data_IF_125297221050
#
_entry.id   IF_125297221050
#
_cell.length_a   1.000
_cell.length_b   1.000
_cell.length_c   1.000
_cell.angle_alpha   90.00
_cell.angle_beta   90.00
_cell.angle_gamma   90.00
#
_symmetry.space_group_name_H-M   'P 1'
#
loop_
_entity.id
_entity.type
_entity.pdbx_description
1 polymer ?
#
# COMPACT_ATOMS: atom_id res chain seq x y z
N UNK A 1 -32.37 -12.57 -63.92
CA UNK A 1 -32.29 -11.76 -62.91
C UNK A 1 -32.89 -12.37 -61.43
N UNK A 2 -32.24 -13.40 -60.59
CA UNK A 2 -32.82 -13.59 -59.99
C UNK A 2 -32.26 -13.57 -58.28
N UNK A 3 -32.97 -13.31 -57.81
CA UNK A 3 -32.98 -12.66 -56.53
C UNK A 3 -31.79 -13.17 -55.45
N UNK A 4 -30.48 -12.88 -54.78
CA UNK A 4 -30.09 -13.59 -53.72
C UNK A 4 -30.88 -13.09 -52.35
N UNK A 5 -31.50 -14.25 -51.39
CA UNK A 5 -32.02 -13.83 -50.37
C UNK A 5 -30.87 -14.14 -49.46
N UNK A 6 -30.68 -12.55 -48.99
CA UNK A 6 -29.20 -12.60 -47.87
C UNK A 6 -29.99 -12.71 -46.40
N UNK A 7 -29.97 -13.81 -46.20
CA UNK A 7 -29.83 -13.90 -44.72
C UNK A 7 -28.95 -13.11 -43.60
N UNK A 8 -29.67 -12.46 -43.37
CA UNK A 8 -28.47 -11.26 -42.25
C UNK A 8 -28.95 -12.42 -41.08
N UNK A 9 -27.76 -12.80 -40.43
CA UNK A 9 -27.00 -13.66 -39.23
C UNK A 9 -27.48 -12.29 -37.58
N UNK A 10 -28.44 -12.46 -37.21
CA UNK A 10 -28.78 -12.46 -36.23
C UNK A 10 -27.69 -12.27 -35.18
N UNK A 11 -27.36 -10.49 -34.70
CA UNK A 11 -26.07 -10.36 -33.56
C UNK A 11 -26.75 -11.29 -32.49
N UNK A 12 -26.28 -12.35 -31.97
CA UNK A 12 -26.74 -12.90 -30.44
C UNK A 12 -26.42 -11.71 -29.35
N UNK A 13 -26.42 -10.70 -29.24
CA UNK A 13 -26.64 -9.52 -28.61
C UNK A 13 -26.32 -10.08 -26.80
N UNK A 14 -25.07 -10.73 -26.67
CA UNK A 14 -24.96 -11.63 -25.27
C UNK A 14 -24.73 -10.01 -24.44
N UNK A 15 -26.20 -9.60 -23.86
CA UNK A 15 -26.08 -8.43 -22.51
C UNK A 15 -25.20 -9.32 -21.22
N UNK A 16 -25.12 -8.11 -20.47
CA UNK A 16 -24.28 -8.83 -19.12
C UNK A 16 -25.80 -9.58 -18.32
N UNK A 17 -26.10 -10.44 -18.36
CA UNK A 17 -26.88 -11.46 -17.24
C UNK A 17 -27.10 -10.53 -16.23
N UNK A 18 -28.15 -10.55 -15.33
CA UNK A 18 -28.42 -9.89 -14.08
C UNK A 18 -27.75 -10.67 -12.88
N UNK A 19 -27.52 -12.21 -13.06
CA UNK A 19 -26.67 -13.16 -12.26
C UNK A 19 -25.03 -11.96 -12.42
N UNK A 20 -24.41 -12.15 -13.51
CA UNK A 20 -23.27 -11.46 -13.84
C UNK A 20 -23.12 -9.77 -13.45
N UNK A 21 -23.97 -9.44 -13.19
CA UNK A 21 -23.83 -7.81 -12.72
C UNK A 21 -23.69 -7.89 -11.19
N UNK A 22 -24.77 -8.97 -10.35
CA UNK A 22 -24.86 -9.52 -9.30
C UNK A 22 -23.53 -9.78 -9.06
N UNK A 23 -22.70 -10.76 -9.43
CA UNK A 23 -21.24 -11.23 -9.20
C UNK A 23 -20.17 -10.11 -9.06
N UNK A 24 -20.05 -9.26 -10.10
CA UNK A 24 -19.49 -7.88 -10.23
C UNK A 24 -19.56 -7.29 -9.12
N UNK A 25 -20.47 -6.90 -8.60
CA UNK A 25 -21.45 -5.86 -7.80
C UNK A 25 -20.45 -6.39 -6.54
N UNK A 26 -20.48 -7.37 -6.10
CA UNK A 26 -20.17 -8.04 -4.88
C UNK A 26 -19.00 -7.93 -5.13
N UNK A 27 -17.96 -8.73 -5.75
CA UNK A 27 -16.68 -8.33 -6.18
C UNK A 27 -16.51 -7.32 -5.87
N UNK A 28 -17.11 -5.77 -6.42
CA UNK A 28 -16.53 -4.57 -6.44
C UNK A 28 -16.97 -3.86 -4.60
N UNK A 29 -18.12 -4.36 -4.06
CA UNK A 29 -17.89 -3.76 -2.82
C UNK A 29 -16.87 -4.72 -1.81
N UNK A 30 -16.40 -5.94 -2.07
CA UNK A 30 -15.29 -6.46 -1.58
C UNK A 30 -14.30 -5.78 -1.64
N UNK A 31 -14.00 -5.72 -3.04
CA UNK A 31 -12.76 -4.73 -3.52
C UNK A 31 -12.59 -3.16 -2.66
N UNK A 32 -13.67 -2.56 -3.19
CA UNK A 32 -13.64 -1.40 -2.39
C UNK A 32 -13.48 -1.66 -0.88
N UNK A 33 -14.21 -2.26 0.04
CA UNK A 33 -14.14 -2.62 1.28
C UNK A 33 -12.02 -2.83 1.78
N UNK A 34 -11.76 -3.68 0.92
CA UNK A 34 -9.98 -4.34 1.28
C UNK A 34 -9.42 -3.03 0.98
N UNK A 35 -9.47 -2.44 -0.12
CA UNK A 35 -8.72 -1.15 -0.80
C UNK A 35 -8.95 -0.24 -0.07
N UNK A 36 -9.59 0.39 0.60
CA UNK A 36 -9.97 1.21 0.74
C UNK A 36 -9.48 1.50 2.35
N UNK A 37 -9.48 0.37 2.98
CA UNK A 37 -8.20 0.25 4.30
C UNK A 37 -7.08 0.26 3.96
N UNK A 38 -6.67 0.32 3.18
CA UNK A 38 -5.20 -0.06 2.16
C UNK A 38 -4.27 1.80 2.05
N UNK A 39 -5.29 2.64 1.85
CA UNK A 39 -5.05 3.93 1.36
C UNK A 39 -4.45 4.40 2.46
N UNK A 40 -4.91 4.26 4.21
CA UNK A 40 -4.47 5.22 5.27
C UNK A 40 -2.56 4.25 5.38
N UNK A 41 -2.57 3.36 5.13
CA UNK A 41 -1.32 2.21 5.19
C UNK A 41 -0.74 2.94 4.42
N UNK A 42 -0.71 2.85 2.94
CA UNK A 42 0.23 3.84 2.25
C UNK A 42 0.65 5.09 2.26
N UNK A 43 -0.30 5.86 3.15
CA UNK A 43 0.11 7.23 3.38
C UNK A 43 0.97 7.01 4.44
N UNK A 44 0.67 6.20 5.83
CA UNK A 44 1.49 6.11 6.83
C UNK A 44 2.85 5.74 6.06
N UNK A 45 3.63 4.85 5.53
CA UNK A 45 4.39 4.29 4.68
C UNK A 45 5.13 5.07 4.07
N UNK A 46 4.67 5.98 2.92
CA UNK A 46 5.18 7.44 2.47
C UNK A 46 6.06 7.96 3.74
N UNK A 47 4.85 8.56 4.74
CA UNK A 47 5.24 9.13 5.59
C UNK A 47 6.36 8.68 6.63
N UNK A 48 6.68 7.44 6.84
CA UNK A 48 7.98 7.04 7.33
C UNK A 48 8.96 7.19 6.41
N UNK A 49 8.49 6.94 5.02
CA UNK A 49 10.07 6.91 3.99
C UNK A 49 10.76 8.29 4.07
N UNK A 50 9.92 9.67 4.24
CA UNK A 50 10.41 10.74 4.18
C UNK A 50 10.58 11.19 5.68
N UNK A 51 10.17 10.61 6.26
CA UNK A 51 10.73 10.44 8.10
C UNK A 51 12.24 10.10 8.10
N UNK A 52 12.34 8.81 7.51
CA UNK A 52 13.93 7.72 7.60
C UNK A 52 14.47 8.68 6.44
N UNK A 53 14.25 8.78 5.53
CA UNK A 53 15.13 10.15 4.53
C UNK A 53 15.64 11.20 5.29
N UNK A 54 14.91 11.85 6.19
CA UNK A 54 15.61 13.07 7.33
C UNK A 54 16.11 12.90 7.75
N UNK A 55 16.04 11.53 8.75
CA UNK A 55 17.10 11.41 9.60
C UNK A 55 18.07 10.55 9.34
N UNK A 56 18.09 10.05 8.21
CA UNK A 56 19.72 10.07 7.63
C UNK A 56 20.54 10.96 7.15
N UNK A 57 19.57 11.88 6.45
CA UNK A 57 20.59 13.45 6.61
C UNK A 57 20.71 13.91 7.43
N UNK A 58 20.21 14.27 8.32
CA UNK A 58 20.40 14.72 9.61
C UNK A 58 21.03 14.36 10.46
N UNK A 59 21.39 13.21 10.76
CA UNK A 59 22.03 12.47 11.96
C UNK A 59 23.12 11.51 11.36
N UNK A 60 24.50 11.79 11.81
CA UNK A 60 26.08 10.78 11.56
C UNK A 60 25.88 9.82 12.48
N UNK A 61 25.12 9.53 13.98
CA UNK A 61 25.08 8.67 15.14
C UNK A 61 23.90 8.08 15.20
N UNK A 62 23.74 7.31 15.77
CA UNK A 62 22.66 6.11 15.79
C UNK A 62 22.43 7.01 16.97
N UNK A 63 21.98 7.87 17.86
CA UNK A 63 21.22 8.25 18.94
C UNK A 63 20.49 9.60 17.92
N UNK A 64 21.30 10.27 17.24
CA UNK A 64 21.08 12.02 16.97
C UNK A 64 19.72 11.09 15.32
N UNK A 65 19.57 10.01 14.77
CA UNK A 65 19.20 9.08 13.99
C UNK A 65 18.03 9.07 13.94
N UNK A 66 17.83 8.34 15.66
CA UNK A 66 16.43 7.96 16.44
C UNK A 66 15.95 9.06 17.04
N UNK A 67 16.32 10.51 17.22
CA UNK A 67 15.79 11.50 17.47
C UNK A 67 15.40 12.11 16.52
N UNK A 68 15.94 12.36 15.32
CA UNK A 68 15.50 13.41 14.53
C UNK A 68 14.26 12.41 13.75
N UNK A 69 14.05 11.02 13.87
CA UNK A 69 13.19 10.26 13.21
C UNK A 69 11.83 10.33 14.03
N UNK A 70 12.34 10.33 15.40
CA UNK A 70 11.25 10.67 16.76
C UNK A 70 10.55 11.47 16.58
N UNK A 71 11.25 13.12 16.17
CA UNK A 71 10.51 14.59 16.05
C UNK A 71 9.88 14.00 14.54
N UNK A 72 10.15 14.04 13.78
CA UNK A 72 9.47 13.49 12.70
C UNK A 72 8.23 12.46 12.59
N UNK A 73 8.35 11.93 13.32
CA UNK A 73 6.91 10.81 13.83
C UNK A 73 6.54 11.55 14.21
N UNK A 74 6.44 12.08 15.30
CA UNK A 74 5.64 12.91 16.08
C UNK A 74 4.72 14.27 15.53
N UNK A 75 5.44 14.53 13.94
CA UNK A 75 4.83 15.38 13.45
C UNK A 75 3.86 15.01 12.08
N UNK A 76 4.24 13.92 11.50
CA UNK A 76 3.28 13.04 10.49
C UNK A 76 2.67 11.88 11.33
N UNK A 77 1.80 12.04 12.94
CA UNK A 77 1.40 11.14 13.61
C UNK A 77 1.58 10.00 13.49
N UNK A 78 2.96 9.29 13.28
CA UNK A 78 3.86 8.00 13.07
C UNK A 78 3.70 6.89 14.94
N UNK A 79 2.56 6.40 14.68
CA UNK A 79 3.08 5.58 16.04
C UNK A 79 3.12 4.03 15.76
N UNK A 80 3.33 3.65 14.46
CA UNK A 80 3.66 2.31 13.98
C UNK A 80 5.21 1.75 14.29
N UNK A 81 6.19 2.68 14.41
CA UNK A 81 7.36 2.32 14.27
C UNK A 81 7.65 3.59 14.89
N UNK A 82 9.00 3.49 15.92
CA UNK A 82 9.85 4.50 16.05
C UNK A 82 11.04 4.23 16.20
N UNK A 83 11.81 5.45 16.96
CA UNK A 83 13.38 5.31 16.35
C UNK A 83 14.07 4.33 16.70
N UNK A 84 14.05 3.52 18.24
CA UNK A 84 14.35 2.45 18.22
C UNK A 84 14.22 0.76 17.08
N UNK A 85 12.97 1.10 16.36
CA UNK A 85 12.56 -0.01 15.53
C UNK A 85 13.51 0.77 14.58
N UNK A 86 14.85 1.05 14.51
CA UNK A 86 15.33 1.66 12.86
C UNK A 86 16.82 0.67 13.06
N UNK A 87 17.33 0.17 11.88
CA UNK A 87 18.55 -0.45 11.94
C UNK A 87 19.46 0.49 10.88
N UNK A 88 20.29 1.26 11.94
CA UNK A 88 21.40 2.34 11.24
C UNK A 88 22.35 1.31 10.97
N UNK A 89 23.03 1.68 9.34
CA UNK A 89 23.90 1.07 8.43
C UNK A 89 24.81 1.84 8.19
N UNK A 90 25.82 1.55 7.97
CA UNK A 90 26.71 2.45 6.69
C UNK A 90 26.96 1.76 5.69
N UNK A 91 26.61 2.85 4.00
CA UNK A 91 27.40 2.27 2.98
C UNK A 91 28.23 2.89 2.52
N UNK A 92 29.77 2.61 2.40
CA UNK A 92 30.41 3.50 1.89
C UNK A 92 30.83 4.33 2.97
N UNK A 93 30.69 5.47 2.93
CA UNK A 93 30.61 7.12 3.33
C UNK A 93 29.13 7.30 3.99
N UNK A 94 28.23 6.75 3.33
CA UNK A 94 26.67 7.27 3.99
C UNK A 94 26.26 6.44 4.73
N UNK A 95 25.58 7.29 5.74
CA UNK A 95 24.10 6.52 6.73
C UNK A 95 23.43 5.91 6.17
N UNK A 96 23.24 4.87 5.78
CA UNK A 96 21.69 4.10 5.75
C UNK A 96 20.97 3.73 6.90
N UNK A 97 19.42 4.08 6.94
CA UNK A 97 18.55 4.09 7.64
C UNK A 97 18.02 3.02 7.07
N UNK A 98 17.45 2.03 7.77
CA UNK A 98 16.46 1.04 7.21
C UNK A 98 15.28 0.95 8.33
N UNK A 99 14.06 0.86 8.21
CA UNK A 99 12.55 0.08 8.74
C UNK A 99 11.74 -0.91 8.58
N UNK A 100 11.79 -1.85 8.97
CA UNK A 100 10.88 -3.14 8.64
C UNK A 100 9.99 -3.37 9.68
N UNK A 101 8.71 -3.15 9.16
CA UNK A 101 7.56 -3.51 9.95
C UNK A 101 6.75 -3.84 8.87
N UNK A 102 5.52 -4.54 10.19
CA UNK A 102 4.42 -5.37 9.58
C UNK A 102 2.83 -4.23 10.08
N UNK A 103 1.54 -4.42 9.25
CA UNK A 103 0.60 -3.63 9.20
C UNK A 103 -0.31 -4.90 9.24
N UNK A 104 -1.24 -4.89 9.78
CA UNK A 104 -2.36 -6.14 10.39
C UNK A 104 -3.90 -5.54 9.96
N UNK A 105 -4.38 -5.90 9.21
CA UNK A 105 -6.05 -5.24 9.33
C UNK A 105 -6.88 -6.78 9.14
N UNK A 106 -7.90 -6.43 10.24
CA UNK A 106 -8.66 -7.59 10.10
C UNK A 106 -10.16 -6.96 9.52
N UNK A 107 -10.31 -8.46 8.51
CA UNK A 107 -11.14 -8.12 7.19
C UNK A 107 -12.48 -9.05 7.94
N UNK A 108 -12.44 -10.14 8.34
CA UNK A 108 -13.43 -10.62 8.59
C UNK A 108 -13.26 -12.21 9.13
N UNK A 109 -13.68 -12.50 10.62
CA UNK A 109 -13.45 -13.60 10.76
C UNK A 109 -12.13 -13.78 11.30
N UNK A 110 -11.39 -15.32 10.93
CA UNK A 110 -9.97 -15.67 10.71
C UNK A 110 -9.41 -14.88 9.44
N UNK A 111 -10.12 -13.86 8.73
CA UNK A 111 -9.20 -13.68 7.66
C UNK A 111 -8.69 -12.02 7.81
N UNK A 112 -7.03 -11.91 7.59
CA UNK A 112 -6.45 -10.89 7.53
C UNK A 112 -6.01 -10.06 6.69
N UNK A 113 -5.89 -8.98 6.12
CA UNK A 113 -4.85 -8.29 5.22
C UNK A 113 -3.59 -7.98 5.69
N UNK A 114 -2.62 -8.27 5.67
CA UNK A 114 -1.14 -8.19 6.01
C UNK A 114 -0.43 -7.85 5.25
N UNK A 115 0.44 -6.06 5.37
CA UNK A 115 1.48 -5.59 4.70
C UNK A 115 2.65 -5.54 5.37
N UNK A 116 3.58 -5.87 4.83
CA UNK A 116 4.83 -6.20 5.15
C UNK A 116 6.14 -4.56 4.41
N UNK A 117 6.56 -4.02 5.14
CA UNK A 117 7.20 -2.84 4.64
C UNK A 117 8.64 -3.60 4.98
N UNK A 118 9.78 -2.98 4.17
CA UNK A 118 11.17 -2.99 4.15
C UNK A 118 11.55 -1.39 3.60
N UNK A 119 11.64 -0.47 3.98
CA UNK A 119 12.24 0.94 4.06
C UNK A 119 13.36 1.26 4.28
N UNK A 120 13.99 1.50 2.88
CA UNK A 120 15.66 2.17 3.37
C UNK A 120 15.69 3.53 2.60
N UNK A 121 16.72 4.50 3.74
CA UNK A 121 16.68 5.58 3.08
C UNK A 121 17.93 5.45 2.29
N UNK A 122 17.45 6.52 1.43
CA UNK A 122 18.08 6.62 -0.18
C UNK A 122 19.96 7.60 -0.02
#
# INVERSE_FOLDING_TARGET
MNQQHRTVSRSRQRGLSFIGVVIIGVLAVAAFAIGGQSVPVFLESHAIQKAINKAAREGNTVPEIRGSFDRAAAIDDIFTISGKDLEVGKRGDKVVVRAKYAREIALAGPAYLVYRFDLQSE
#
